data_IF_790116820623
#
_entry.id   IF_790116820623
#
_cell.length_a   1.000
_cell.length_b   1.000
_cell.length_c   1.000
_cell.angle_alpha   90.00
_cell.angle_beta   90.00
_cell.angle_gamma   90.00
#
_symmetry.space_group_name_H-M   'P 1'
#
loop_
_entity.id
_entity.type
_entity.pdbx_description
1 polymer ?
#
# COMPACT_ATOMS: atom_id res chain seq x y z
N UNK A 1 -13.27 -24.96 14.00
CA UNK A 1 -13.53 -24.20 12.94
C UNK A 1 -12.85 -24.68 11.81
N UNK A 2 -13.07 -25.36 10.70
CA UNK A 2 -11.98 -26.43 9.75
C UNK A 2 -11.13 -25.27 9.31
N UNK A 3 -10.12 -25.45 8.95
CA UNK A 3 -9.30 -24.67 8.47
C UNK A 3 -9.54 -24.55 7.10
N UNK A 4 -9.39 -22.76 6.23
CA UNK A 4 -9.37 -22.68 5.11
C UNK A 4 -8.93 -22.99 4.08
N UNK A 5 -9.48 -23.83 3.10
CA UNK A 5 -8.89 -24.48 2.04
C UNK A 5 -7.59 -24.09 1.45
N UNK A 6 -7.49 -24.76 0.86
CA UNK A 6 -5.85 -23.87 0.00
C UNK A 6 -6.41 -23.22 -1.14
N UNK A 7 -7.40 -23.49 -1.97
CA UNK A 7 -8.25 -22.57 -2.74
C UNK A 7 -8.89 -21.37 -2.01
N UNK A 8 -9.24 -20.98 -0.77
CA UNK A 8 -10.17 -20.17 -0.29
C UNK A 8 -8.62 -19.40 -0.11
N UNK A 9 -7.27 -20.37 0.69
CA UNK A 9 -6.13 -19.16 1.05
C UNK A 9 -5.39 -18.74 -0.42
N UNK A 10 -5.59 -19.22 -1.78
CA UNK A 10 -5.46 -18.78 -3.13
C UNK A 10 -5.93 -17.70 -3.45
N UNK A 11 -7.61 -17.48 -2.78
CA UNK A 11 -8.64 -16.54 -3.76
C UNK A 11 -8.03 -15.06 -2.52
N UNK A 12 -7.94 -15.66 -1.27
CA UNK A 12 -7.72 -14.07 -0.54
C UNK A 12 -6.46 -13.76 -0.46
N UNK A 13 -5.32 -13.90 -1.16
CA UNK A 13 -4.45 -13.71 -1.47
C UNK A 13 -3.81 -12.87 -2.76
N UNK A 14 -5.46 -12.96 -3.59
CA UNK A 14 -5.54 -12.42 -4.67
C UNK A 14 -5.56 -10.84 -4.94
N UNK A 15 -5.00 -9.88 -5.44
CA UNK A 15 -4.99 -8.64 -5.00
C UNK A 15 -6.18 -8.09 -6.02
N UNK A 16 -7.04 -7.38 -6.26
CA UNK A 16 -7.78 -7.12 -7.20
C UNK A 16 -7.24 -6.44 -8.25
N UNK A 17 -7.80 -6.20 -9.51
CA UNK A 17 -7.06 -5.97 -10.22
C UNK A 17 -6.70 -4.56 -10.49
N UNK A 18 -7.10 -3.65 -10.14
CA UNK A 18 -7.50 -1.95 -10.28
C UNK A 18 -6.23 -1.98 -9.06
N UNK A 19 -5.06 -2.95 -8.17
CA UNK A 19 -4.37 -2.64 -7.59
C UNK A 19 -3.21 -3.15 -7.70
N UNK A 20 -3.00 -3.90 -8.79
CA UNK A 20 -2.29 -4.83 -9.22
C UNK A 20 -1.04 -4.08 -9.55
N UNK A 21 -0.91 -2.84 -10.08
CA UNK A 21 -0.01 -1.99 -10.54
C UNK A 21 0.32 -0.63 -9.76
N UNK A 22 -1.23 -0.25 -8.54
CA UNK A 22 -0.78 0.62 -7.80
C UNK A 22 0.37 0.34 -6.63
N UNK A 23 1.49 1.37 -6.80
CA UNK A 23 2.45 1.55 -5.71
C UNK A 23 1.84 2.33 -4.86
N UNK A 24 3.03 1.90 -3.18
CA UNK A 24 2.96 2.67 -2.07
C UNK A 24 2.18 4.21 -2.02
N UNK A 25 3.28 4.60 -2.88
CA UNK A 25 3.19 6.01 -3.17
C UNK A 25 1.67 6.39 -3.96
N UNK A 26 1.08 5.53 -4.42
CA UNK A 26 -0.26 6.18 -5.07
C UNK A 26 -1.04 5.92 -4.43
N UNK A 27 -0.90 4.88 -3.31
CA UNK A 27 -1.54 4.55 -2.24
C UNK A 27 -1.55 5.92 -1.11
N UNK A 28 -0.64 6.17 -1.06
CA UNK A 28 -0.63 7.69 -0.18
C UNK A 28 -1.40 8.42 -0.94
N UNK A 29 -1.13 8.74 -2.46
CA UNK A 29 -1.85 9.98 -2.81
C UNK A 29 -3.30 9.86 -2.96
N UNK A 30 -3.90 8.74 -2.71
CA UNK A 30 -5.18 8.11 -2.45
C UNK A 30 -6.23 8.39 -1.33
N UNK A 31 -4.98 8.88 -0.25
CA UNK A 31 -5.37 8.63 1.04
C UNK A 31 -5.95 6.72 1.37
N UNK A 32 -4.92 6.05 0.53
CA UNK A 32 -5.55 4.86 1.20
C UNK A 32 -4.93 4.21 2.35
N UNK A 33 -5.62 2.91 3.45
CA UNK A 33 -4.84 2.65 4.30
C UNK A 33 -4.89 1.22 3.46
N UNK A 34 -3.96 0.26 3.97
CA UNK A 34 -3.57 -1.00 3.83
C UNK A 34 -3.53 -2.15 4.94
N UNK A 35 -4.52 -2.89 4.77
CA UNK A 35 -4.87 -3.87 5.81
C UNK A 35 -4.27 -4.98 5.38
N UNK A 36 -3.03 -5.75 5.69
CA UNK A 36 -2.55 -6.91 5.38
C UNK A 36 -3.68 -7.91 6.81
N UNK A 37 -3.21 -8.96 6.13
CA UNK A 37 -3.92 -10.18 7.14
C UNK A 37 -3.06 -11.33 6.74
N UNK A 38 -3.00 -12.39 7.91
CA UNK A 38 -1.95 -13.45 8.20
C UNK A 38 -2.99 -14.53 8.03
N UNK A 39 -3.27 -15.78 7.11
CA UNK A 39 -3.82 -16.70 6.66
C UNK A 39 -4.07 -17.55 7.68
N UNK A 40 -2.24 -17.41 8.49
CA UNK A 40 -2.21 -18.68 9.48
C UNK A 40 -2.85 -18.15 10.71
N UNK A 41 -2.27 -17.33 11.88
CA UNK A 41 -2.74 -16.75 12.72
C UNK A 41 -4.04 -15.63 12.88
N UNK A 42 -4.57 -15.21 11.53
CA UNK A 42 -5.54 -14.47 11.91
C UNK A 42 -5.08 -13.01 11.80
N UNK A 43 -3.63 -12.38 12.32
CA UNK A 43 -3.54 -11.52 13.15
C UNK A 43 -3.08 -10.20 11.57
N UNK A 44 -3.91 -8.85 11.84
CA UNK A 44 -4.06 -7.98 11.03
C UNK A 44 -2.95 -7.09 11.65
N UNK A 45 -2.35 -6.00 10.86
CA UNK A 45 -1.59 -5.03 10.58
C UNK A 45 -2.23 -4.16 9.30
N UNK A 46 -2.08 -2.72 9.86
CA UNK A 46 -2.51 -1.73 9.28
C UNK A 46 -1.88 -0.73 8.88
N UNK A 47 -1.21 -0.39 7.40
CA UNK A 47 -0.63 0.49 7.34
C UNK A 47 -1.14 2.10 6.85
N UNK A 48 -1.31 2.91 7.94
CA UNK A 48 -1.10 4.23 7.47
C UNK A 48 -0.22 5.32 7.04
N UNK A 49 -0.83 6.43 6.83
CA UNK A 49 0.24 7.42 5.71
C UNK A 49 1.70 7.66 7.22
N UNK A 50 1.97 7.22 8.77
CA UNK A 50 2.20 7.57 9.05
C UNK A 50 3.39 6.41 9.01
N UNK A 51 2.65 5.51 9.05
CA UNK A 51 3.87 4.09 8.80
C UNK A 51 4.19 3.60 7.54
N UNK A 52 3.86 4.31 6.40
CA UNK A 52 3.95 4.12 4.94
C UNK A 52 5.43 5.23 5.00
N UNK A 53 4.85 6.85 5.65
CA UNK A 53 6.08 7.96 5.41
C UNK A 53 7.22 7.23 6.51
N UNK A 54 7.21 6.71 7.20
CA UNK A 54 7.99 6.10 8.36
C UNK A 54 8.78 5.10 8.10
N UNK A 55 8.51 3.64 8.71
CA UNK A 55 8.62 2.69 8.49
C UNK A 55 8.96 1.82 7.19
N UNK A 56 8.39 1.87 6.56
CA UNK A 56 7.31 1.41 5.34
C UNK A 56 8.02 2.10 4.06
N UNK A 57 8.70 3.55 3.90
CA UNK A 57 9.25 4.39 3.30
C UNK A 57 10.37 4.08 2.38
N UNK A 58 11.08 3.29 2.55
CA UNK A 58 11.64 2.09 1.50
C UNK A 58 11.41 1.17 0.12
N UNK A 59 9.90 1.14 0.39
CA UNK A 59 8.71 0.39 -0.35
C UNK A 59 7.57 1.83 -1.23
N UNK A 60 7.88 2.88 -0.89
CA UNK A 60 7.07 3.61 -1.55
C UNK A 60 7.23 3.45 -2.78
N UNK A 61 8.06 3.29 -3.55
CA UNK A 61 7.94 2.90 -5.19
C UNK A 61 7.48 1.43 -5.39
N UNK A 62 7.40 0.64 -4.84
CA UNK A 62 6.87 -0.63 -4.80
C UNK A 62 5.94 -0.76 -4.92
N UNK A 63 5.22 -1.89 -5.91
CA UNK A 63 4.16 -2.12 -6.27
C UNK A 63 3.25 -3.10 -5.31
N UNK A 64 2.21 -3.54 -5.16
CA UNK A 64 1.39 -4.03 -4.36
C UNK A 64 1.75 -5.45 -3.85
N UNK A 65 1.61 -6.24 -5.27
CA UNK A 65 2.32 -7.55 -5.34
C UNK A 65 3.39 -7.84 -4.70
N UNK A 66 4.40 -6.60 -4.92
CA UNK A 66 5.90 -6.34 -4.66
C UNK A 66 5.82 -6.77 -3.12
N UNK A 67 5.26 -5.74 -2.65
CA UNK A 67 5.08 -5.21 -0.73
C UNK A 67 4.18 -6.66 -0.42
N UNK A 68 2.70 -7.09 -1.01
CA UNK A 68 2.46 -8.49 -0.50
C UNK A 68 3.60 -9.58 0.26
N UNK A 69 4.41 -9.79 -1.26
CA UNK A 69 6.01 -10.62 -1.63
C UNK A 69 6.76 -10.20 -0.05
N UNK A 70 6.96 -9.05 0.30
CA UNK A 70 7.60 -9.18 1.07
C UNK A 70 6.99 -8.60 2.97
N UNK A 71 5.62 -8.57 2.82
CA UNK A 71 5.09 -8.69 4.35
C UNK A 71 5.24 -9.61 5.20
N UNK A 72 5.90 -9.69 6.43
CA UNK A 72 5.89 -11.44 7.02
C UNK A 72 5.31 -11.24 8.25
N UNK A 73 4.52 -12.15 8.77
CA UNK A 73 3.47 -11.91 10.15
C UNK A 73 4.55 -11.48 11.07
N UNK A 74 4.16 -10.43 12.18
CA UNK A 74 4.69 -10.32 13.25
C UNK A 74 4.85 -11.30 14.37
N UNK A 75 3.77 -12.61 14.59
CA UNK A 75 3.21 -13.10 15.40
C UNK A 75 3.79 -15.03 14.88
N UNK A 76 3.83 -15.10 13.84
CA UNK A 76 4.26 -16.75 12.97
C UNK A 76 4.84 -16.53 11.94
N UNK A 77 5.67 -17.36 11.44
CA UNK A 77 6.31 -17.70 10.09
C UNK A 77 5.70 -17.51 9.54
N UNK A 78 4.29 -17.43 9.06
CA UNK A 78 3.55 -17.14 8.20
C UNK A 78 3.50 -15.65 7.66
N UNK A 79 3.07 -15.85 6.27
CA UNK A 79 3.13 -14.27 5.51
C UNK A 79 1.72 -13.84 5.68
N UNK A 80 1.95 -12.64 5.55
CA UNK A 80 0.26 -11.64 5.48
C UNK A 80 -0.08 -11.64 3.88
N UNK A 81 -0.64 -12.48 3.23
CA UNK A 81 -0.49 -12.33 1.77
C UNK A 81 -2.20 -11.33 1.74
N UNK A 82 -3.13 -11.82 2.78
CA UNK A 82 -4.77 -11.01 2.02
C UNK A 82 -4.43 -9.70 2.56
N UNK A 83 -4.72 -9.04 1.58
CA UNK A 83 -4.49 -7.32 1.41
C UNK A 83 -6.11 -7.48 1.53
N UNK A 84 -6.15 -5.84 1.94
CA UNK A 84 -7.46 -5.02 2.25
C UNK A 84 -6.71 -3.79 2.06
N UNK A 85 -7.93 -3.00 1.28
CA UNK A 85 -7.45 -1.20 1.09
C UNK A 85 -8.80 -0.32 1.37
N UNK A 86 -9.10 0.73 2.04
CA UNK A 86 -9.86 1.37 2.73
C UNK A 86 -9.32 2.78 2.15
N UNK A 87 -10.43 4.21 1.36
CA UNK A 87 -10.30 5.17 1.03
C UNK A 87 -10.74 5.53 -0.11
N UNK A 88 -10.13 6.80 -0.89
CA UNK A 88 -11.31 6.71 -1.86
C UNK A 88 -10.43 5.93 -3.22
N UNK A 89 -11.45 5.37 -3.77
CA UNK A 89 -11.01 5.03 -5.27
C UNK A 89 -10.56 6.07 -6.05
N UNK A 90 -11.16 7.14 -6.18
CA UNK A 90 -11.29 7.89 -7.06
C UNK A 90 -11.22 9.75 -5.99
N UNK A 91 -10.08 10.39 -6.08
CA UNK A 91 -10.29 11.36 -5.66
C UNK A 91 -11.35 12.55 -6.32
N UNK A 92 -11.92 13.22 -5.22
CA UNK A 92 -12.83 14.29 -5.69
C UNK A 92 -11.86 15.15 -6.96
N UNK A 93 -10.93 15.53 -6.52
CA UNK A 93 -9.64 16.83 -7.12
C UNK A 93 -8.64 16.20 -7.25
N UNK A 94 -8.31 15.44 -8.04
CA UNK A 94 -6.65 14.68 -8.42
C UNK A 94 -5.43 15.58 -8.49
N UNK A 95 -5.86 16.76 -8.42
CA UNK A 95 -5.00 17.72 -8.73
C UNK A 95 -4.48 18.18 -7.61
N UNK A 96 -5.50 18.62 -6.69
CA UNK A 96 -5.33 18.87 -5.36
C UNK A 96 -4.60 17.93 -4.50
N UNK A 97 -5.28 16.35 -4.57
CA UNK A 97 -4.26 15.27 -3.95
C UNK A 97 -2.96 15.32 -4.46
N UNK A 98 -2.72 15.26 -5.60
CA UNK A 98 -1.11 15.04 -5.94
C UNK A 98 -0.56 16.29 -5.51
N UNK A 99 -0.80 17.52 -4.91
CA UNK A 99 -0.23 19.29 -4.73
C UNK A 99 -0.10 18.06 -3.54
N UNK A 100 -1.30 17.88 -2.23
CA UNK A 100 -1.04 17.38 -0.93
C UNK A 100 0.01 16.38 -0.87
N UNK A 101 0.24 15.34 -1.77
CA UNK A 101 1.41 14.16 -1.00
C UNK A 101 2.54 14.76 -1.75
N UNK A 102 3.08 15.73 -3.11
CA UNK A 102 4.20 16.71 -2.96
C UNK A 102 4.74 16.97 -1.74
N UNK A 103 3.49 17.92 -1.18
CA UNK A 103 4.01 18.49 0.21
C UNK A 103 4.11 17.36 1.29
N UNK A 104 3.22 16.70 1.68
CA UNK A 104 3.59 15.06 2.56
C UNK A 104 4.79 14.60 2.13
N UNK A 105 5.11 14.47 1.26
CA UNK A 105 6.75 13.86 0.65
C UNK A 105 7.76 14.69 0.90
N UNK A 106 7.72 15.83 0.50
CA UNK A 106 8.86 17.18 0.66
C UNK A 106 8.97 17.40 2.38
N UNK A 107 8.08 17.16 3.24
CA UNK A 107 7.90 17.54 4.77
C UNK A 107 8.83 16.17 5.28
N UNK A 108 8.77 14.85 4.88
CA UNK A 108 8.80 13.52 5.14
C UNK A 108 10.61 13.85 4.73
N UNK A 109 10.71 14.68 3.86
CA UNK A 109 12.24 14.77 3.53
C UNK A 109 12.53 13.93 2.19
N UNK A 110 11.99 13.36 1.56
CA UNK A 110 11.74 12.79 0.13
C UNK A 110 11.48 13.57 -0.52
N UNK A 111 12.39 13.27 -1.40
CA UNK A 111 12.21 13.91 -3.35
C UNK A 111 11.15 13.71 -4.26
N UNK A 112 9.78 14.67 -4.01
CA UNK A 112 8.94 13.97 -4.82
C UNK A 112 9.12 13.30 -6.60
N UNK A 113 10.07 13.69 -6.98
CA UNK A 113 10.90 13.58 -8.46
C UNK A 113 11.46 11.67 -8.45
N UNK A 114 12.04 11.25 -7.45
CA UNK A 114 12.08 10.11 -7.29
C UNK A 114 11.13 9.22 -7.52
N UNK A 115 9.46 9.67 -7.00
CA UNK A 115 8.43 8.57 -7.15
C UNK A 115 7.64 8.89 -8.07
N UNK A 116 7.89 10.04 -9.71
CA UNK A 116 7.25 10.85 -10.30
C UNK A 116 6.39 11.18 -10.34
N UNK A 117 6.67 12.34 -9.02
CA UNK A 117 5.48 13.39 -8.43
C UNK A 117 6.58 14.93 -9.17
N UNK A 118 6.14 15.55 -9.98
CA UNK A 118 6.99 16.76 -9.99
C UNK A 118 6.01 17.89 -10.29
N UNK A 119 6.60 19.26 -10.45
CA UNK A 119 5.86 19.94 -11.27
C UNK A 119 6.15 19.43 -13.08
N UNK A 120 4.35 20.24 -13.35
CA UNK A 120 4.80 20.27 -15.03
C UNK A 120 4.76 21.82 -15.59
N UNK A 121 6.28 21.27 -15.63
CA UNK A 121 7.20 22.27 -15.64
C UNK A 121 8.40 22.27 -16.48
N UNK A 122 8.97 22.89 -17.96
CA UNK A 122 9.67 22.54 -18.80
C UNK A 122 10.15 21.01 -19.18
N UNK A 123 9.38 20.06 -19.78
CA UNK A 123 10.12 19.49 -21.44
C UNK A 123 10.29 20.77 -22.38
#
# INVERSE_FOLDING_TARGET
MPEPSDADRRKAAQIAAPFDKARLVDALERGWEITFRCQYCGSSKTWRRDVMLGRARKLLNLTMPQIQAKVSCPRCPGRMPALSFSGLMTPADPDRARWALIETLIDAGLNPTDYGYGWPGRR
#
